data_IF_077343744375
#
_entry.id   IF_077343744375
#
_cell.length_a   1.000
_cell.length_b   1.000
_cell.length_c   1.000
_cell.angle_alpha   90.00
_cell.angle_beta   90.00
_cell.angle_gamma   90.00
#
_symmetry.space_group_name_H-M   'P 1'
#
loop_
_entity.id
_entity.type
_entity.pdbx_description
1 polymer ?
#
# COMPACT_ATOMS: atom_id res chain seq x y z
N UNK A 1 40.60 38.96 57.80
CA UNK A 1 40.75 40.12 57.64
C UNK A 1 41.41 39.85 56.06
N UNK A 2 40.56 39.91 55.34
CA UNK A 2 40.90 39.77 53.93
C UNK A 2 39.41 40.31 52.67
N UNK A 3 39.94 41.33 52.22
CA UNK A 3 38.81 41.74 51.19
C UNK A 3 39.22 41.02 49.97
N UNK A 4 38.31 40.26 49.83
CA UNK A 4 37.72 39.85 48.25
C UNK A 4 36.84 40.96 47.26
N UNK A 5 37.69 41.22 46.79
CA UNK A 5 36.83 42.03 45.60
C UNK A 5 36.35 41.15 44.17
N UNK A 6 35.15 41.50 44.50
CA UNK A 6 34.13 40.47 43.40
C UNK A 6 34.38 41.93 42.39
N UNK A 7 34.68 41.38 41.03
CA UNK A 7 34.80 42.33 39.56
C UNK A 7 34.17 41.41 38.87
N UNK A 8 32.99 42.42 38.58
CA UNK A 8 31.84 41.52 37.69
C UNK A 8 31.98 41.54 36.35
N UNK A 9 32.50 41.15 35.70
CA UNK A 9 32.49 40.90 33.93
C UNK A 9 31.33 40.85 33.64
N UNK A 10 30.52 42.13 32.97
CA UNK A 10 29.19 42.07 32.29
C UNK A 10 29.80 41.81 30.78
N UNK A 11 29.29 40.33 30.36
CA UNK A 11 29.10 40.07 29.11
C UNK A 11 28.09 40.47 28.60
N UNK A 12 28.44 42.13 27.61
CA UNK A 12 26.96 42.30 26.79
C UNK A 12 26.98 41.26 25.57
N UNK A 13 26.09 40.22 25.41
CA UNK A 13 26.04 39.54 24.39
C UNK A 13 25.01 40.16 23.38
N UNK A 14 25.82 40.59 22.35
CA UNK A 14 24.96 40.53 20.75
C UNK A 14 24.41 39.69 20.49
N UNK A 15 22.81 39.95 20.72
CA UNK A 15 21.59 38.56 20.22
C UNK A 15 21.93 39.12 18.74
N UNK A 16 22.30 38.48 17.62
CA UNK A 16 22.18 38.42 16.41
C UNK A 16 20.47 37.79 16.48
N UNK A 17 19.46 38.73 15.17
CA UNK A 17 18.18 38.04 15.11
C UNK A 17 18.81 36.51 14.00
N UNK A 18 18.46 35.54 13.97
CA UNK A 18 18.15 34.51 13.16
C UNK A 18 17.31 34.34 12.64
N UNK A 19 17.00 35.23 11.22
CA UNK A 19 16.16 35.59 10.56
C UNK A 19 15.88 33.90 9.94
N UNK A 20 15.33 33.09 10.53
CA UNK A 20 14.72 31.92 9.89
C UNK A 20 13.87 32.12 8.81
N UNK A 21 14.44 31.70 7.33
CA UNK A 21 13.97 31.66 6.35
C UNK A 21 13.08 30.21 6.45
N UNK A 22 11.70 30.72 6.58
CA UNK A 22 10.41 29.83 6.44
C UNK A 22 10.61 29.36 4.97
N UNK A 23 11.14 28.43 4.04
CA UNK A 23 11.10 28.26 2.51
C UNK A 23 9.39 27.63 3.21
N UNK A 24 8.21 28.64 2.63
CA UNK A 24 6.68 28.56 2.93
C UNK A 24 7.39 27.14 1.19
N UNK A 25 6.96 26.34 1.91
CA UNK A 25 7.51 24.74 0.70
C UNK A 25 5.94 25.28 -0.45
N UNK A 26 6.32 25.08 -1.48
CA UNK A 26 5.52 25.66 -2.53
C UNK A 26 5.05 24.66 -2.53
N UNK A 27 3.15 25.04 -2.93
CA UNK A 27 1.90 24.48 -2.23
C UNK A 27 2.01 23.87 -3.96
N UNK A 28 1.86 22.82 -4.61
CA UNK A 28 2.07 22.64 -5.89
C UNK A 28 0.65 22.85 -5.86
N UNK A 29 0.06 23.90 -6.73
CA UNK A 29 -1.09 23.93 -7.01
C UNK A 29 -1.81 22.66 -7.78
N UNK A 30 -2.55 22.17 -7.17
CA UNK A 30 -3.72 20.81 -7.95
C UNK A 30 -4.38 21.73 -8.52
N UNK A 31 -4.25 21.72 -9.97
CA UNK A 31 -5.31 22.26 -10.75
C UNK A 31 -6.81 21.12 -10.98
N UNK A 32 -7.51 22.05 -10.15
CA UNK A 32 -8.58 20.50 -10.24
C UNK A 32 -9.60 20.58 -11.31
N UNK A 33 -8.86 20.95 -12.41
CA UNK A 33 -9.71 20.92 -13.29
C UNK A 33 -8.55 19.46 -14.78
N UNK A 34 -8.83 18.50 -14.91
CA UNK A 34 -8.40 17.42 -15.33
C UNK A 34 -8.10 17.76 -17.10
N UNK A 35 -8.66 19.14 -17.30
CA UNK A 35 -8.54 19.64 -18.97
C UNK A 35 -7.66 20.22 -18.93
N UNK A 36 -7.21 21.49 -17.85
CA UNK A 36 -6.50 22.63 -18.01
C UNK A 36 -4.86 22.45 -18.50
N UNK A 37 -4.64 21.11 -19.11
CA UNK A 37 -3.23 20.87 -19.80
C UNK A 37 -3.36 21.03 -21.29
N UNK A 38 -3.55 21.98 -21.69
CA UNK A 38 -3.43 22.10 -23.09
C UNK A 38 -2.74 21.15 -24.16
N UNK A 39 -3.48 20.37 -25.08
CA UNK A 39 -3.26 18.98 -25.52
C UNK A 39 -1.93 19.16 -26.46
N UNK A 40 -0.90 18.18 -25.73
CA UNK A 40 0.01 18.61 -26.47
C UNK A 40 0.69 18.65 -27.81
N UNK A 41 0.85 19.62 -28.54
CA UNK A 41 0.81 20.13 -29.71
C UNK A 41 2.44 19.96 -30.59
N UNK A 42 2.19 19.13 -31.40
CA UNK A 42 4.09 19.40 -32.10
C UNK A 42 4.56 20.65 -32.49
N UNK A 43 3.22 22.08 -32.84
CA UNK A 43 3.52 22.86 -33.59
C UNK A 43 3.82 24.05 -32.19
N UNK A 44 3.60 23.41 -30.94
CA UNK A 44 4.36 24.05 -29.74
C UNK A 44 5.74 24.19 -29.20
N UNK A 45 6.41 23.50 -30.16
CA UNK A 45 8.14 23.65 -29.80
C UNK A 45 8.36 22.75 -28.38
N UNK A 46 6.91 22.75 -27.62
CA UNK A 46 7.70 21.89 -26.25
C UNK A 46 7.64 20.59 -26.30
N UNK A 47 8.75 19.63 -26.05
CA UNK A 47 8.70 18.09 -26.11
C UNK A 47 7.05 17.59 -25.38
N UNK A 48 6.47 17.31 -25.56
CA UNK A 48 5.53 16.23 -25.43
C UNK A 48 5.95 15.37 -24.36
N UNK A 49 6.19 15.67 -22.71
CA UNK A 49 6.16 14.43 -21.64
C UNK A 49 5.25 13.22 -22.19
N UNK A 50 6.13 12.24 -22.44
CA UNK A 50 5.08 10.78 -23.05
C UNK A 50 4.13 10.77 -21.76
N UNK A 51 2.66 11.02 -21.75
CA UNK A 51 1.89 9.87 -20.58
C UNK A 51 2.29 8.69 -20.78
N UNK A 52 2.94 8.42 -19.17
CA UNK A 52 3.28 6.49 -19.24
C UNK A 52 1.86 5.94 -19.94
N UNK A 53 0.86 6.61 -19.52
CA UNK A 53 -0.83 6.08 -20.08
C UNK A 53 -0.89 6.22 -21.59
N UNK A 54 -0.44 5.79 -22.44
CA UNK A 54 -0.96 5.52 -23.79
C UNK A 54 -1.78 4.78 -23.90
N UNK A 55 -2.63 4.66 -24.69
CA UNK A 55 -3.44 3.44 -25.58
C UNK A 55 -2.45 2.52 -26.22
N UNK A 56 -1.58 2.94 -27.09
CA UNK A 56 -0.75 1.94 -27.51
C UNK A 56 0.34 1.33 -26.77
N UNK A 57 0.51 1.48 -25.61
CA UNK A 57 1.34 0.50 -24.70
C UNK A 57 0.02 -0.43 -23.95
N UNK A 58 0.69 -1.48 -24.10
CA UNK A 58 -0.23 -3.07 -23.57
C UNK A 58 0.22 -3.02 -22.45
N UNK A 59 1.38 -2.25 -21.75
CA UNK A 59 1.22 -2.70 -20.01
C UNK A 59 0.18 -1.82 -19.74
N UNK A 60 -0.27 -2.08 -18.25
CA UNK A 60 -1.44 -1.71 -17.78
C UNK A 60 -0.55 -0.54 -17.07
N UNK A 61 -1.59 0.79 -17.99
CA UNK A 61 -1.30 1.73 -16.82
C UNK A 61 -1.57 2.33 -15.68
N UNK A 62 -0.60 1.65 -14.46
CA UNK A 62 -0.68 2.33 -13.09
C UNK A 62 -0.19 3.40 -13.44
N UNK A 63 -0.62 4.09 -13.07
CA UNK A 63 0.34 5.88 -12.58
C UNK A 63 0.23 5.35 -11.15
N UNK A 64 1.66 5.97 -11.33
CA UNK A 64 2.18 5.99 -9.84
C UNK A 64 1.58 7.17 -9.80
N UNK A 65 0.77 7.00 -8.85
CA UNK A 65 0.51 8.14 -8.04
C UNK A 65 0.96 8.07 -7.02
N UNK A 66 1.94 9.19 -6.89
CA UNK A 66 2.32 9.41 -5.07
C UNK A 66 1.43 10.03 -4.70
N UNK A 67 0.25 9.60 -4.36
CA UNK A 67 -0.75 10.00 -3.58
C UNK A 67 0.19 9.69 -1.85
N UNK A 68 -0.33 11.36 -1.06
CA UNK A 68 0.44 11.75 0.15
C UNK A 68 -0.20 10.16 1.11
N UNK A 69 0.50 10.23 1.57
CA UNK A 69 0.52 8.81 2.78
C UNK A 69 -0.42 8.73 3.42
N UNK A 70 -0.92 7.78 3.12
CA UNK A 70 -2.96 7.17 3.73
C UNK A 70 -3.82 7.62 3.18
N UNK A 71 -3.93 7.71 1.49
CA UNK A 71 -5.28 7.59 0.69
C UNK A 71 -5.59 6.20 0.15
N UNK A 72 -4.31 5.59 -0.22
CA UNK A 72 -4.63 3.95 -0.83
C UNK A 72 -3.78 3.10 0.01
N UNK A 73 -4.47 2.35 0.98
CA UNK A 73 -4.48 0.90 1.32
C UNK A 73 -4.33 -0.07 0.59
N UNK A 74 -3.12 -0.31 -0.62
CA UNK A 74 -2.68 -1.34 -1.49
C UNK A 74 -2.15 -2.20 -0.96
N UNK A 75 -1.93 -3.49 -1.40
CA UNK A 75 -1.03 -5.00 -0.98
C UNK A 75 -0.93 -6.01 -2.18
N UNK A 76 0.31 -6.31 -2.71
CA UNK A 76 0.48 -7.44 -3.41
C UNK A 76 0.92 -8.57 -2.89
N UNK A 77 -0.18 -9.37 -2.86
CA UNK A 77 -0.14 -11.02 -2.19
C UNK A 77 0.59 -11.53 -2.76
N UNK A 78 1.52 -12.41 -3.05
CA UNK A 78 1.70 -14.09 -3.79
C UNK A 78 1.83 -14.80 -3.21
N UNK A 79 1.39 -16.21 -4.21
CA UNK A 79 1.20 -17.22 -3.24
C UNK A 79 2.66 -18.15 -2.66
N UNK A 80 3.56 -17.88 -3.75
CA UNK A 80 4.85 -17.88 -3.58
C UNK A 80 5.43 -16.68 -3.21
N UNK A 81 6.10 -16.28 -2.18
CA UNK A 81 6.90 -14.76 -1.94
C UNK A 81 8.54 -15.12 -2.52
N UNK A 82 9.32 -14.17 -2.72
CA UNK A 82 10.50 -14.47 -3.33
C UNK A 82 11.42 -14.58 -1.89
N UNK A 83 12.52 -14.96 -1.75
CA UNK A 83 13.70 -15.28 -0.89
C UNK A 83 13.68 -14.16 -0.36
N UNK A 84 13.66 -13.30 -1.17
CA UNK A 84 13.94 -11.58 -0.10
C UNK A 84 12.77 -10.96 0.65
N UNK A 85 11.70 -11.45 0.07
CA UNK A 85 10.12 -11.13 0.61
C UNK A 85 9.56 -11.70 1.60
N UNK A 86 10.77 -13.21 2.22
CA UNK A 86 9.81 -14.08 2.90
C UNK A 86 9.58 -13.36 4.53
N UNK A 87 10.36 -12.69 4.77
CA UNK A 87 10.55 -11.74 5.82
C UNK A 87 8.98 -11.21 6.08
N UNK A 88 8.58 -10.45 5.05
CA UNK A 88 7.57 -10.06 5.00
C UNK A 88 6.07 -10.69 4.98
N UNK A 89 6.22 -12.08 5.22
CA UNK A 89 4.84 -12.69 5.09
C UNK A 89 4.77 -13.43 6.48
N UNK A 90 5.85 -13.57 7.85
CA UNK A 90 5.93 -13.73 8.76
C UNK A 90 4.69 -12.86 9.56
N UNK A 91 3.90 -13.53 10.36
CA UNK A 91 3.12 -12.86 11.35
C UNK A 91 3.17 -12.40 12.09
N UNK A 92 3.13 -10.96 12.62
CA UNK A 92 3.18 -10.28 13.67
C UNK A 92 2.98 -11.28 14.58
N UNK A 93 3.78 -11.58 16.02
CA UNK A 93 3.60 -11.40 17.51
C UNK A 93 3.22 -10.74 18.32
N UNK A 94 2.86 -9.63 17.72
CA UNK A 94 2.43 -8.06 19.04
C UNK A 94 0.91 -7.76 17.99
N UNK A 95 0.34 -6.96 18.97
CA UNK A 95 -0.79 -6.14 18.19
C UNK A 95 -0.35 -5.24 17.36
N UNK A 96 -0.93 -5.12 16.48
CA UNK A 96 -0.72 -4.56 15.09
C UNK A 96 -0.86 -2.74 15.25
N UNK A 97 0.43 -2.48 14.87
CA UNK A 97 0.79 -0.81 15.52
C UNK A 97 0.76 0.14 14.53
N UNK A 98 0.98 -0.51 12.74
CA UNK A 98 1.63 -0.27 11.65
C UNK A 98 1.02 -0.66 10.64
N UNK A 99 0.45 0.32 9.41
CA UNK A 99 0.40 -0.63 8.37
C UNK A 99 1.09 -1.53 7.81
N UNK A 100 2.36 -1.35 8.18
CA UNK A 100 3.35 -2.72 7.95
C UNK A 100 3.19 -3.92 8.58
N UNK A 101 2.92 -3.71 9.78
CA UNK A 101 2.01 -4.92 10.67
C UNK A 101 1.09 -5.52 9.44
N UNK A 102 -0.29 -4.48 9.53
CA UNK A 102 -1.31 -5.05 9.30
C UNK A 102 -1.23 -5.91 7.89
N UNK A 103 -0.11 -5.65 6.72
CA UNK A 103 -0.04 -5.87 5.64
C UNK A 103 1.57 -7.21 5.68
N UNK A 104 1.93 -7.38 6.56
CA UNK A 104 2.15 -8.89 7.10
C UNK A 104 1.58 -9.82 7.74
N UNK A 105 0.98 -9.41 8.43
CA UNK A 105 -0.79 -10.29 8.85
C UNK A 105 -1.59 -10.58 7.70
N UNK A 106 -2.11 -9.60 7.02
CA UNK A 106 -2.92 -10.09 5.29
C UNK A 106 -1.75 -10.95 4.85
N UNK A 107 -0.55 -11.01 5.08
CA UNK A 107 0.21 -11.48 4.18
C UNK A 107 0.24 -13.34 4.67
N UNK A 108 0.63 -13.00 5.72
CA UNK A 108 0.59 -14.80 6.29
C UNK A 108 -0.58 -15.28 6.52
N UNK A 109 -1.54 -14.62 6.26
CA UNK A 109 -3.60 -15.03 6.14
C UNK A 109 -3.57 -15.69 4.73
N UNK A 110 -2.88 -15.24 3.82
CA UNK A 110 -2.66 -16.23 2.40
C UNK A 110 -2.77 -17.72 2.39
N UNK A 111 -3.91 -18.64 2.29
CA UNK A 111 -3.76 -19.94 1.91
C UNK A 111 -4.59 -19.78 0.23
N UNK A 112 -3.73 -20.21 -0.39
CA UNK A 112 -4.34 -20.28 -2.19
C UNK A 112 -4.61 -21.48 -2.49
N UNK A 113 -5.73 -21.76 -3.27
CA UNK A 113 -6.05 -22.98 -3.78
C UNK A 113 -5.22 -23.80 -4.10
N UNK A 114 -5.43 -25.06 -3.45
CA UNK A 114 -4.97 -26.53 -3.93
C UNK A 114 -4.69 -26.37 -5.08
N UNK A 115 -3.54 -26.95 -5.62
CA UNK A 115 -2.60 -26.78 -7.12
C UNK A 115 -4.00 -27.79 -8.18
N UNK A 116 -4.67 -28.64 -7.66
CA UNK A 116 -5.53 -28.99 -8.64
C UNK A 116 -7.00 -28.44 -9.22
N UNK A 117 -7.16 -27.03 -8.48
CA UNK A 117 -8.04 -26.34 -8.24
C UNK A 117 -7.91 -25.09 -8.86
N UNK A 118 -6.70 -24.42 -8.82
CA UNK A 118 -5.72 -23.87 -9.24
C UNK A 118 -5.72 -22.99 -10.76
N UNK A 119 -5.36 -22.12 -10.96
CA UNK A 119 -4.99 -21.42 -11.96
C UNK A 119 -2.96 -20.73 -12.34
N UNK A 120 -2.40 -21.05 -12.94
CA UNK A 120 -1.23 -20.67 -12.88
C UNK A 120 -1.47 -18.86 -13.52
N UNK A 121 -0.74 -18.08 -13.19
CA UNK A 121 -1.07 -16.61 -13.24
C UNK A 121 -2.08 -15.97 -12.72
N UNK A 122 -2.87 -16.30 -12.12
CA UNK A 122 -4.45 -16.17 -11.45
C UNK A 122 -3.82 -14.75 -10.59
N UNK A 123 -4.73 -13.66 -11.37
CA UNK A 123 -4.70 -12.49 -10.31
C UNK A 123 -6.13 -12.38 -9.74
N UNK A 124 -6.15 -11.59 -8.86
CA UNK A 124 -7.72 -11.44 -8.00
C UNK A 124 -7.28 -10.05 -7.36
N UNK A 125 -7.89 -9.37 -7.43
CA UNK A 125 -8.23 -7.63 -6.19
C UNK A 125 -9.48 -7.73 -5.80
N UNK A 126 -9.13 -7.99 -4.69
CA UNK A 126 -10.76 -7.43 -3.65
C UNK A 126 -10.32 -6.30 -3.21
N UNK A 127 -11.54 -5.69 -2.60
CA UNK A 127 -11.46 -4.33 -1.80
C UNK A 127 -12.76 -4.85 -0.44
N UNK A 128 -11.82 -3.85 0.49
CA UNK A 128 -12.52 -4.42 1.83
C UNK A 128 -12.30 -3.06 2.49
N UNK A 129 -13.31 -3.63 3.85
CA UNK A 129 -12.67 -2.62 5.09
C UNK A 129 -12.93 -2.90 6.56
N UNK A 130 -12.25 -2.69 7.31
CA UNK A 130 -12.22 -2.97 8.89
C UNK A 130 -12.93 -2.17 10.13
N UNK A 131 -13.42 -2.52 10.72
CA UNK A 131 -13.99 -1.61 11.77
C UNK A 131 -12.58 -1.27 13.04
N UNK A 132 -12.49 -1.04 13.71
CA UNK A 132 -11.57 0.07 14.75
C UNK A 132 -11.75 -1.77 15.68
N UNK A 133 -12.35 -2.31 15.91
CA UNK A 133 -11.91 -4.09 16.26
C UNK A 133 -11.20 -4.33 16.16
N UNK A 134 -10.99 -4.15 14.64
CA UNK A 134 -10.48 -5.46 14.01
C UNK A 134 -10.73 -6.73 12.93
N UNK A 135 -12.22 -6.68 13.15
CA UNK A 135 -13.44 -7.24 12.48
C UNK A 135 -13.59 -6.62 10.54
N UNK A 136 -13.72 -7.35 9.57
CA UNK A 136 -14.26 -6.96 8.41
C UNK A 136 -15.62 -6.12 8.73
N UNK A 137 -15.74 -5.46 7.66
CA UNK A 137 -17.41 -4.62 7.77
C UNK A 137 -18.38 -5.21 6.84
N UNK A 138 -17.78 -5.38 6.02
CA UNK A 138 -18.08 -6.67 5.00
C UNK A 138 -17.38 -7.48 4.37
N UNK A 139 -18.33 -8.60 3.60
CA UNK A 139 -17.13 -9.32 2.93
C UNK A 139 -16.40 -9.01 1.61
N UNK A 140 -15.36 -9.42 1.07
CA UNK A 140 -14.43 -8.61 0.34
C UNK A 140 -15.31 -8.98 -1.01
N UNK A 141 -14.97 -7.34 -1.74
CA UNK A 141 -16.01 -7.43 -2.75
C UNK A 141 -14.33 -7.94 -3.96
N UNK A 142 -14.58 -8.32 -4.75
CA UNK A 142 -13.91 -8.52 -6.36
C UNK A 142 -13.45 -7.58 -7.03
N UNK A 143 -12.63 -6.54 -7.03
CA UNK A 143 -12.52 -5.63 -8.36
C UNK A 143 -11.92 -5.68 -9.52
N UNK A 144 -11.19 -7.30 -9.54
CA UNK A 144 -10.61 -7.60 -10.44
C UNK A 144 -10.00 -9.03 -11.02
N UNK A 145 -10.45 -9.73 -11.54
CA UNK A 145 -9.86 -11.08 -11.76
C UNK A 145 -9.10 -10.92 -13.30
N UNK A 146 -8.50 -11.81 -13.51
CA UNK A 146 -7.78 -12.12 -14.71
C UNK A 146 -9.03 -12.31 -15.59
N UNK A 147 -8.16 -11.34 -17.02
CA UNK A 147 -9.02 -11.76 -17.92
C UNK A 147 -8.99 -13.05 -18.53
N UNK A 148 -10.45 -13.54 -19.04
CA UNK A 148 -10.40 -14.84 -19.77
C UNK A 148 -10.59 -16.32 -18.55
N UNK A 149 -10.27 -15.76 -17.19
CA UNK A 149 -10.43 -16.83 -16.32
C UNK A 149 -11.82 -17.57 -16.17
N UNK A 150 -12.31 -18.58 -15.96
CA UNK A 150 -13.41 -19.39 -16.14
C UNK A 150 -14.29 -18.42 -14.76
N UNK A 151 -14.98 -19.23 -14.46
CA UNK A 151 -16.13 -18.79 -13.55
C UNK A 151 -16.23 -19.56 -12.55
N UNK A 152 -15.72 -20.79 -12.77
CA UNK A 152 -15.74 -22.05 -11.61
C UNK A 152 -14.55 -21.47 -10.88
N UNK A 153 -13.20 -20.87 -11.66
CA UNK A 153 -11.68 -20.70 -11.11
C UNK A 153 -11.78 -19.34 -10.10
N UNK A 154 -12.41 -18.53 -10.56
CA UNK A 154 -12.76 -16.78 -10.09
C UNK A 154 -13.38 -17.12 -8.81
N UNK A 155 -14.42 -18.09 -8.87
CA UNK A 155 -15.54 -18.44 -7.83
C UNK A 155 -14.68 -19.32 -6.53
N UNK A 156 -13.19 -20.11 -6.91
CA UNK A 156 -12.46 -20.75 -6.29
C UNK A 156 -11.47 -19.81 -5.29
N UNK A 157 -11.11 -18.77 -6.58
CA UNK A 157 -9.98 -17.94 -5.81
C UNK A 157 -10.64 -16.84 -4.75
N UNK A 158 -12.02 -16.35 -5.33
CA UNK A 158 -12.91 -15.43 -3.84
C UNK A 158 -12.93 -16.27 -2.61
N UNK A 159 -13.63 -17.50 -3.04
CA UNK A 159 -13.49 -18.49 -2.08
C UNK A 159 -12.31 -18.43 -0.83
N UNK A 160 -11.50 -19.04 -1.66
CA UNK A 160 -10.00 -18.94 -1.19
C UNK A 160 -9.95 -17.87 -0.03
N UNK A 161 -9.50 -16.66 -1.11
CA UNK A 161 -9.51 -15.47 0.12
C UNK A 161 -10.53 -15.22 0.75
N UNK A 162 -11.55 -14.96 1.10
CA UNK A 162 -12.77 -15.51 2.51
C UNK A 162 -12.67 -15.94 3.24
N UNK A 163 -11.92 -17.23 2.82
CA UNK A 163 -11.68 -18.11 4.03
C UNK A 163 -10.66 -17.87 4.48
N UNK A 164 -9.23 -17.14 4.31
CA UNK A 164 -8.05 -16.82 4.26
C UNK A 164 -8.70 -15.49 5.70
N UNK A 165 -9.18 -14.35 5.05
CA UNK A 165 -9.28 -13.50 5.75
C UNK A 165 -9.74 -13.84 6.75
N UNK A 166 -11.20 -14.29 6.69
CA UNK A 166 -11.95 -15.15 8.07
C UNK A 166 -11.25 -15.90 9.24
N UNK A 167 -10.30 -16.63 8.71
CA UNK A 167 -9.92 -17.51 9.46
C UNK A 167 -8.45 -16.57 10.37
N UNK A 168 -8.20 -15.12 9.92
CA UNK A 168 -7.60 -14.27 10.59
C UNK A 168 -7.80 -13.37 11.22
N UNK A 169 -9.69 -13.38 11.27
CA UNK A 169 -9.95 -12.19 12.09
C UNK A 169 -10.43 -13.22 13.37
N UNK A 170 -10.49 -11.98 14.20
CA UNK A 170 -10.31 -10.60 14.13
C UNK A 170 -8.58 -10.29 14.80
N UNK A 171 -8.28 -9.07 13.98
CA UNK A 171 -6.95 -8.36 13.59
C UNK A 171 -6.87 -7.66 15.10
N UNK A 172 -5.71 -7.76 15.54
CA UNK A 172 -5.22 -7.56 16.98
C UNK A 172 -5.08 -6.19 16.54
N UNK A 173 -6.11 -4.85 16.23
CA UNK A 173 -5.29 -3.64 16.02
C UNK A 173 -4.81 -2.82 17.62
N UNK A 174 -4.10 -1.89 17.85
CA UNK A 174 -3.76 -0.77 18.73
C UNK A 174 -4.55 0.21 18.37
N UNK A 175 -5.02 1.00 19.35
CA UNK A 175 -6.23 1.76 19.50
C UNK A 175 -5.65 2.73 18.10
N UNK A 176 -4.58 3.24 17.83
CA UNK A 176 -3.83 4.32 16.81
C UNK A 176 -3.93 3.90 15.75
N UNK A 177 -3.43 2.27 14.96
CA UNK A 177 -3.81 1.68 13.94
C UNK A 177 -5.60 1.63 13.59
N UNK A 178 -5.90 0.98 14.76
CA UNK A 178 -7.87 0.81 14.61
C UNK A 178 -8.39 2.07 14.07
N UNK A 179 -8.05 3.06 14.86
CA UNK A 179 -8.68 4.70 14.64
C UNK A 179 -8.00 4.95 13.16
N UNK A 180 -7.26 4.99 12.82
CA UNK A 180 -6.77 5.27 11.68
C UNK A 180 -7.21 4.57 10.35
N UNK A 181 -7.64 3.30 10.56
CA UNK A 181 -7.61 2.26 9.50
C UNK A 181 -9.08 1.75 9.17
N UNK A 182 -9.67 2.45 10.44
CA UNK A 182 -11.50 1.77 10.51
C UNK A 182 -12.44 2.95 9.46
N UNK A 183 -12.94 1.75 8.15
CA UNK A 183 -14.08 2.09 7.17
C UNK A 183 -13.13 2.52 5.97
N UNK A 184 -11.41 2.98 6.39
CA UNK A 184 -10.75 3.07 5.22
C UNK A 184 -10.82 2.04 3.97
N UNK A 185 -10.66 1.91 2.69
CA UNK A 185 -10.80 0.61 1.86
C UNK A 185 -9.44 0.27 1.50
N UNK A 186 -9.36 -0.85 1.80
CA UNK A 186 -7.93 -1.85 1.57
C UNK A 186 -7.99 -2.34 0.40
N UNK A 187 -7.22 -2.59 -0.39
CA UNK A 187 -6.92 -2.97 -1.78
C UNK A 187 -6.50 -4.34 -1.68
N UNK A 188 -6.80 -5.73 -2.13
CA UNK A 188 -5.49 -6.84 -1.93
C UNK A 188 -5.54 -7.07 -3.34
N UNK A 189 -4.08 -6.84 -3.89
CA UNK A 189 -4.04 -7.81 -5.11
C UNK A 189 -3.05 -9.42 -4.63
N UNK A 190 -4.00 -10.32 -5.01
CA UNK A 190 -4.07 -11.68 -4.82
C UNK A 190 -2.83 -11.88 -6.26
N UNK A 191 -2.28 -12.73 -6.30
CA UNK A 191 -1.12 -13.34 -7.59
C UNK A 191 -0.92 -14.88 -7.39
N UNK A 192 -1.36 -15.31 -7.78
CA UNK A 192 -0.80 -16.84 -8.27
C UNK A 192 0.31 -17.06 -8.73
N UNK A 193 1.38 -17.38 -8.31
CA UNK A 193 3.07 -17.08 -8.88
C UNK A 193 3.68 -18.40 -9.00
N UNK A 194 2.97 -19.43 -8.40
CA UNK A 194 2.99 -20.88 -8.33
C UNK A 194 3.40 -21.60 -9.82
N UNK A 195 4.42 -22.51 -9.47
CA UNK A 195 4.91 -23.40 -11.12
C UNK A 195 3.98 -24.42 -10.77
N UNK A 196 2.51 -24.93 -11.19
CA UNK A 196 1.18 -25.71 -11.19
C UNK A 196 1.69 -27.04 -11.66
N UNK A 197 2.26 -27.04 -12.38
CA UNK A 197 3.24 -28.24 -13.17
C UNK A 197 4.27 -29.03 -12.62
N UNK A 198 4.95 -28.15 -11.66
CA UNK A 198 5.93 -28.95 -10.77
C UNK A 198 5.09 -29.54 -9.63
N UNK A 199 4.19 -28.69 -9.78
CA UNK A 199 3.52 -29.44 -8.16
C UNK A 199 2.91 -30.50 -8.44
N UNK A 200 1.84 -30.50 -9.63
CA UNK A 200 1.03 -31.73 -9.76
C UNK A 200 2.15 -33.26 -10.28
N UNK A 201 3.09 -32.99 -10.70
CA UNK A 201 4.22 -34.28 -10.90
C UNK A 201 5.14 -34.42 -9.72
N UNK A 202 4.67 -33.96 -8.37
CA UNK A 202 5.47 -34.70 -7.40
C UNK A 202 4.64 -35.64 -6.40
N UNK A 203 3.50 -35.72 -6.87
CA UNK A 203 2.69 -36.66 -5.39
C UNK A 203 2.79 -38.34 -6.71
#
# INVERSE_FOLDING_TARGET
>A
MLRQMVICLIIVGTAAPFAASSSAGERRHIDATPFSHAPCSVLSGEPCTPSFCSVFNHDPCIPELDYPYGENLQVTIRSQPSQDDATKYQKPDHDLSTIGDLFAALRSCWSPPPADAAREGMQMSVLFSFKKSGAMIAPPRMTFATQGAPADIRNTYLKAINASLSGCEPFKFTAGLGDAIAGRPIMIRYVDNRDLEKQSGAR
#
